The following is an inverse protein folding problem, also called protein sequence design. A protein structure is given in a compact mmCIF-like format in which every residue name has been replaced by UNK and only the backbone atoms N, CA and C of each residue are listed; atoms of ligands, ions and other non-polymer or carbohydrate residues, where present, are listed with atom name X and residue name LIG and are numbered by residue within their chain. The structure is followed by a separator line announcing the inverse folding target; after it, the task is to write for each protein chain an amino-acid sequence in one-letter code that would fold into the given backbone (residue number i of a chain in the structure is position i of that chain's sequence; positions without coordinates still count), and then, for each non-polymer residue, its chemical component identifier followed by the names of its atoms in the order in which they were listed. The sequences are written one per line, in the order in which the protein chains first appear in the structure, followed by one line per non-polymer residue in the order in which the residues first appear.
data_IF_727672476478
#
_entry.id   IF_727672476478
#
_cell.length_a   1.000
_cell.length_b   1.000
_cell.length_c   1.000
_cell.angle_alpha   90.00
_cell.angle_beta   90.00
_cell.angle_gamma   90.00
#
_symmetry.space_group_name_H-M   'P 1'
#
loop_
_entity.id
_entity.type
_entity.pdbx_description
1 polymer ?
#
# COMPACT_ATOMS: atom_id res chain seq x y z
N UNK A 1 -17.01 23.06 9.49
CA UNK A 1 -15.78 23.22 8.91
C UNK A 1 -14.94 21.16 9.78
N UNK A 2 -15.89 20.42 9.39
CA UNK A 2 -14.85 19.30 9.42
C UNK A 2 -14.18 18.50 8.54
N UNK A 3 -13.07 18.64 8.12
CA UNK A 3 -12.41 18.58 6.90
C UNK A 3 -11.08 19.12 6.85
N UNK A 4 -10.37 19.39 7.72
CA UNK A 4 -8.48 19.37 7.64
C UNK A 4 -7.60 18.27 7.87
N UNK A 5 -7.87 17.06 8.17
CA UNK A 5 -7.32 16.41 9.07
C UNK A 5 -7.57 14.49 9.26
N UNK A 6 -7.01 13.75 9.01
CA UNK A 6 -7.44 12.16 9.11
C UNK A 6 -7.86 12.23 10.57
N UNK A 7 -9.17 11.89 10.83
CA UNK A 7 -9.81 11.64 12.13
C UNK A 7 -9.73 10.27 12.98
N UNK A 8 -9.72 10.71 14.32
CA UNK A 8 -9.66 9.71 15.46
C UNK A 8 -10.28 8.19 14.79
N UNK A 9 -11.65 8.95 14.27
CA UNK A 9 -12.57 7.46 13.69
C UNK A 9 -11.76 6.73 12.45
N UNK A 10 -11.26 7.67 11.45
CA UNK A 10 -10.58 6.55 10.37
C UNK A 10 -9.27 6.40 10.44
N UNK A 11 -8.25 6.60 11.86
CA UNK A 11 -7.34 6.06 12.57
C UNK A 11 -7.82 4.75 13.03
N UNK A 12 -9.54 4.34 13.77
CA UNK A 12 -9.34 3.55 14.08
C UNK A 12 -10.02 2.32 13.44
N UNK A 13 -10.50 3.20 12.36
CA UNK A 13 -11.27 1.94 11.66
C UNK A 13 -10.00 0.74 10.48
N UNK A 14 -8.78 2.10 10.12
CA UNK A 14 -7.31 1.54 9.81
C UNK A 14 -6.87 0.37 10.46
N UNK A 15 -6.59 0.76 12.01
CA UNK A 15 -5.52 0.12 12.98
C UNK A 15 -6.00 -1.11 13.40
N UNK A 16 -8.11 -1.10 13.87
CA UNK A 16 -8.86 -2.05 13.83
C UNK A 16 -8.29 -3.31 12.69
N UNK A 17 -8.74 -2.84 11.61
CA UNK A 17 -9.17 -3.71 10.21
C UNK A 17 -7.77 -4.41 10.33
N UNK A 18 -5.98 -3.76 9.87
CA UNK A 18 -5.33 -4.55 10.05
C UNK A 18 -4.63 -5.39 11.48
N UNK A 19 -5.37 -4.79 12.50
CA UNK A 19 -5.29 -6.17 13.64
C UNK A 19 -5.29 -7.11 13.27
N UNK A 20 -6.77 -7.45 12.54
CA UNK A 20 -7.46 -8.32 12.28
C UNK A 20 -7.21 -9.24 11.01
N UNK A 21 -6.61 -8.39 10.12
CA UNK A 21 -5.73 -9.02 8.65
C UNK A 21 -4.44 -9.16 8.85
N UNK A 22 -4.05 -8.74 10.17
CA UNK A 22 -2.58 -9.76 10.25
C UNK A 22 -2.61 -10.88 10.67
N UNK A 23 -3.72 -11.50 10.87
CA UNK A 23 -3.37 -13.06 11.23
C UNK A 23 -3.70 -13.97 10.08
N UNK A 24 -3.96 -13.50 8.73
CA UNK A 24 -3.48 -14.17 7.83
C UNK A 24 -3.08 -13.17 6.34
N UNK A 25 -1.64 -12.27 7.19
CA UNK A 25 -1.41 -11.52 6.18
C UNK A 25 -0.68 -12.15 5.08
N UNK A 26 -0.08 -13.17 5.28
CA UNK A 26 0.85 -14.15 4.24
C UNK A 26 0.29 -14.50 3.01
N UNK A 27 -1.22 -14.94 3.17
CA UNK A 27 -2.28 -15.06 2.08
C UNK A 27 -2.80 -13.52 1.68
N UNK A 28 -3.58 -12.73 2.35
CA UNK A 28 -3.43 -11.46 1.80
C UNK A 28 -2.40 -10.76 0.95
N UNK A 29 -0.82 -11.25 1.18
CA UNK A 29 -0.25 -10.38 0.13
C UNK A 29 -0.24 -11.09 -1.02
N UNK A 30 -0.35 -12.57 -1.18
CA UNK A 30 -0.67 -13.47 -2.18
C UNK A 30 -1.40 -12.56 -3.24
N UNK A 31 -3.14 -12.87 -2.29
CA UNK A 31 -3.86 -11.95 -3.03
C UNK A 31 -3.66 -11.00 -3.75
N UNK A 32 -3.92 -9.68 -2.93
CA UNK A 32 -3.03 -8.62 -3.14
C UNK A 32 -2.06 -8.59 -4.45
N UNK A 33 -1.39 -9.19 -4.68
CA UNK A 33 -0.53 -9.19 -6.10
C UNK A 33 -0.78 -9.83 -7.24
N UNK A 34 -2.00 -11.19 -6.98
CA UNK A 34 -2.71 -11.81 -7.77
C UNK A 34 -4.26 -10.51 -8.73
N UNK A 35 -4.46 -9.40 -7.11
CA UNK A 35 -5.45 -8.51 -7.91
C UNK A 35 -4.49 -7.49 -8.46
N UNK A 36 -3.43 -6.84 -8.02
CA UNK A 36 -2.25 -5.67 -9.19
C UNK A 36 -2.73 -6.60 -10.22
N UNK A 37 -1.90 -7.68 -10.86
CA UNK A 37 -2.05 -8.54 -12.14
C UNK A 37 -3.03 -8.86 -12.78
N UNK A 38 -4.37 -9.04 -11.96
CA UNK A 38 -5.72 -8.64 -12.64
C UNK A 38 -5.96 -7.14 -13.44
N UNK A 39 -5.87 -6.54 -12.41
CA UNK A 39 -5.97 -5.38 -12.88
C UNK A 39 -4.75 -4.26 -13.91
N UNK A 40 -4.33 -4.54 -13.98
CA UNK A 40 -2.85 -4.00 -14.95
C UNK A 40 -1.74 -5.94 -14.77
N UNK A 41 -1.75 -6.44 -15.81
CA UNK A 41 -0.99 -7.39 -16.10
C UNK A 41 0.55 -7.04 -16.64
N UNK A 42 0.63 -5.58 -17.19
CA UNK A 42 1.51 -5.68 -17.79
C UNK A 42 2.78 -4.82 -16.46
N UNK A 43 1.77 -4.44 -15.35
CA UNK A 43 2.74 -4.33 -14.08
C UNK A 43 3.47 -4.94 -13.20
N UNK A 44 3.20 -6.46 -14.18
CA UNK A 44 4.65 -7.43 -14.05
C UNK A 44 5.95 -7.20 -14.11
N UNK A 45 6.22 -6.43 -15.11
CA UNK A 45 7.34 -6.03 -15.74
C UNK A 45 7.92 -4.98 -14.93
N UNK A 46 7.81 -4.23 -13.59
CA UNK A 46 7.92 -3.21 -12.87
C UNK A 46 8.56 -4.32 -12.03
N UNK A 47 8.12 -5.22 -11.09
CA UNK A 47 8.57 -6.10 -10.23
C UNK A 47 9.82 -6.85 -10.96
N UNK A 48 10.49 -6.21 -10.16
CA UNK A 48 12.02 -7.44 -10.54
C UNK A 48 12.24 -8.82 -9.96
N UNK A 49 11.20 -9.08 -9.15
CA UNK A 49 11.02 -10.38 -8.38
C UNK A 49 9.95 -11.23 -9.51
N UNK A 50 9.46 -10.52 -10.27
CA UNK A 50 8.56 -11.22 -11.34
C UNK A 50 8.92 -11.36 -12.69
N UNK A 51 9.23 -10.14 -13.28
CA UNK A 51 9.22 -10.18 -14.86
C UNK A 51 10.43 -11.13 -15.29
N UNK A 52 11.18 -11.69 -15.33
CA UNK A 52 12.09 -13.02 -15.35
C UNK A 52 11.74 -14.00 -14.29
N UNK A 53 10.92 -13.97 -13.12
CA UNK A 53 10.53 -15.07 -12.27
C UNK A 53 9.97 -16.55 -13.27
N UNK A 54 10.18 -17.94 -13.30
CA UNK A 54 9.90 -18.91 -13.82
C UNK A 54 9.11 -19.55 -12.26
N UNK A 55 8.96 -18.85 -10.98
CA UNK A 55 8.74 -19.30 -10.14
C UNK A 55 7.43 -18.57 -10.27
N UNK A 56 6.50 -19.75 -9.49
CA UNK A 56 4.80 -19.77 -9.72
C UNK A 56 4.68 -18.57 -8.56
N UNK A 57 4.02 -17.41 -8.72
CA UNK A 57 3.47 -16.22 -7.81
C UNK A 57 3.02 -16.31 -6.52
N UNK A 58 2.41 -17.56 -5.95
CA UNK A 58 2.38 -18.14 -4.19
C UNK A 58 3.09 -18.86 -3.58
N UNK A 59 5.02 -18.96 -4.65
CA UNK A 59 6.23 -19.88 -4.37
C UNK A 59 7.31 -18.47 -4.23
N UNK A 60 6.98 -17.54 -4.87
CA UNK A 60 8.05 -16.47 -5.11
C UNK A 60 8.31 -15.71 -3.76
N UNK A 61 9.29 -15.72 -2.89
CA UNK A 61 9.47 -15.32 -1.62
C UNK A 61 9.92 -13.90 -1.36
N UNK A 62 9.74 -13.06 -2.27
CA UNK A 62 9.72 -11.73 -2.64
C UNK A 62 8.76 -10.94 -2.29
N UNK A 63 7.29 -11.86 -3.13
CA UNK A 63 6.12 -11.22 -2.80
C UNK A 63 5.71 -10.78 -1.25
N UNK A 64 5.65 -11.64 -0.37
CA UNK A 64 4.90 -11.41 1.19
C UNK A 64 5.39 -10.53 1.44
N UNK A 65 7.08 -10.26 1.63
CA UNK A 65 7.31 -8.96 2.43
C UNK A 65 6.85 -7.59 1.25
N UNK A 66 7.00 -7.39 0.43
CA UNK A 66 6.72 -6.11 -0.42
C UNK A 66 5.39 -6.07 0.26
N UNK A 67 4.41 -6.65 0.14
CA UNK A 67 2.60 -6.98 0.10
C UNK A 67 2.83 -6.29 1.85
N UNK A 68 3.25 -7.26 2.48
CA UNK A 68 3.51 -6.45 3.82
C UNK A 68 3.81 -5.48 4.06
N UNK A 69 5.35 -4.66 3.32
CA UNK A 69 5.59 -3.38 4.01
C UNK A 69 4.49 -2.80 3.55
N UNK A 70 3.60 -2.83 2.20
CA UNK A 70 2.56 -1.76 1.99
C UNK A 70 1.59 -1.74 3.16
N UNK A 71 1.15 -2.66 2.72
CA UNK A 71 0.15 -2.99 4.43
C UNK A 71 0.21 -2.36 5.60
N UNK A 72 1.91 -2.57 6.14
CA UNK A 72 2.34 -1.86 7.28
C UNK A 72 2.43 -0.33 7.03
N UNK A 73 3.45 0.12 6.45
CA UNK A 73 3.31 1.45 5.69
C UNK A 73 2.49 2.31 5.92
N UNK A 74 1.16 1.76 5.44
CA UNK A 74 -0.22 2.61 5.15
C UNK A 74 -1.15 2.48 6.09
N UNK A 75 -1.09 1.23 7.21
CA UNK A 75 -1.38 1.29 8.25
C UNK A 75 -0.52 2.40 9.32
N UNK A 76 0.71 2.64 9.12
CA UNK A 76 1.54 3.98 10.27
C UNK A 76 1.24 5.33 9.05
N UNK A 77 1.16 5.38 8.08
CA UNK A 77 0.57 6.75 7.41
C UNK A 77 -0.73 7.17 8.30
N UNK A 78 -1.57 6.19 8.38
CA UNK A 78 -3.05 6.60 9.00
C UNK A 78 -2.79 7.35 10.49
N UNK A 79 -1.93 6.03 11.06
CA UNK A 79 -1.28 7.05 12.56
C UNK A 79 -0.57 8.04 12.47
N UNK A 80 -0.17 8.48 11.31
CA UNK A 80 1.01 9.89 11.43
C UNK A 80 0.59 10.32 11.37
N UNK A 81 -0.50 10.23 10.09
CA UNK A 81 -1.69 11.64 9.76
C UNK A 81 -2.33 12.29 10.65
N UNK A 82 -2.93 10.81 11.49
CA UNK A 82 -3.92 11.69 13.45
C UNK A 82 -2.79 12.77 13.74
N UNK A 83 -1.87 11.90 14.26
CA UNK A 83 -1.07 12.45 15.25
C UNK A 83 -0.14 13.90 14.84
N UNK A 84 -0.21 14.01 13.16
CA UNK A 84 1.52 14.93 12.59
C UNK A 84 0.37 15.86 11.69
N UNK A 85 -0.71 15.42 11.39
CA UNK A 85 -1.41 16.03 10.25
C UNK A 85 -0.38 15.41 8.94
N UNK A 86 0.45 14.70 8.34
CA UNK A 86 0.87 14.26 7.57
C UNK A 86 1.70 13.06 7.98
N UNK A 87 2.45 12.07 6.77
CA UNK A 87 3.30 10.96 6.36
C UNK A 87 4.39 11.62 7.05
N UNK A 88 4.98 10.86 8.08
CA UNK A 88 6.64 11.28 8.71
C UNK A 88 7.57 9.85 8.96
N UNK A 89 7.27 9.08 7.91
CA UNK A 89 8.40 8.42 7.27
C UNK A 89 9.69 8.85 7.30
N UNK A 90 10.54 8.36 7.82
CA UNK A 90 11.99 9.17 7.68
C UNK A 90 12.59 9.37 6.38
N UNK A 91 12.74 10.89 6.02
CA UNK A 91 13.43 11.01 4.43
C UNK A 91 14.24 10.29 4.10
N UNK A 92 15.33 9.94 4.80
CA UNK A 92 16.10 8.35 3.80
C UNK A 92 15.56 7.21 3.58
N UNK A 93 14.51 6.93 4.29
CA UNK A 93 13.56 5.70 3.94
C UNK A 93 12.88 6.31 2.69
N UNK A 94 12.22 7.43 2.24
CA UNK A 94 11.10 8.16 1.31
C UNK A 94 12.27 8.09 0.55
N UNK A 95 13.87 8.63 0.73
CA UNK A 95 14.80 8.57 -1.04
C UNK A 95 14.98 7.33 -1.48
N UNK A 96 15.31 6.38 -0.59
CA UNK A 96 15.66 4.36 -1.03
C UNK A 96 14.20 4.38 -1.66
N UNK A 97 13.19 4.68 -0.87
CA UNK A 97 11.59 4.21 -1.25
C UNK A 97 11.61 4.85 -3.04
N UNK A 98 11.41 5.94 -3.32
CA UNK A 98 11.81 6.61 -4.66
C UNK A 98 12.44 6.58 -5.33
N UNK A 99 13.37 6.47 -5.19
CA UNK A 99 14.67 5.67 -5.89
C UNK A 99 14.54 4.62 -6.74
N UNK A 100 13.64 3.35 -5.81
CA UNK A 100 13.64 1.95 -5.78
C UNK A 100 12.53 2.10 -7.17
N UNK A 101 11.31 2.61 -6.76
CA UNK A 101 10.59 2.91 -7.58
C UNK A 101 10.20 3.66 -8.53
N UNK A 102 11.66 4.55 -8.90
CA UNK A 102 12.10 5.21 -10.04
C UNK A 102 12.72 4.39 -11.19
N UNK A 103 13.71 3.43 -10.32
CA UNK A 103 14.59 2.45 -10.96
C UNK A 103 14.04 1.52 -11.53
N UNK A 104 12.57 1.01 -11.12
CA UNK A 104 12.03 0.57 -11.50
C UNK A 104 10.70 0.61 -12.91
N UNK A 105 10.88 1.74 -13.54
CA UNK A 105 9.85 2.52 -13.59
C UNK A 105 8.60 2.81 -13.74
N UNK A 106 8.31 2.66 -12.17
CA UNK A 106 7.03 2.89 -11.65
C UNK A 106 6.24 4.34 -12.00
N UNK A 107 5.50 4.50 -12.71
CA UNK A 107 4.84 5.72 -13.01
C UNK A 107 3.45 6.03 -11.94
N UNK A 108 2.92 7.24 -11.61
CA UNK A 108 2.22 7.81 -10.37
C UNK A 108 0.70 6.70 -10.84
N UNK A 109 0.43 6.69 -11.52
CA UNK A 109 -0.66 5.17 -11.92
C UNK A 109 -0.83 4.05 -11.79
N UNK A 110 0.46 3.97 -11.76
CA UNK A 110 0.41 2.06 -11.04
C UNK A 110 0.67 2.12 -9.09
N UNK A 111 0.43 3.70 -8.52
CA UNK A 111 -0.31 3.66 -7.61
C UNK A 111 -1.75 4.09 -7.75
N UNK A 112 -2.51 4.09 -8.10
CA UNK A 112 -3.89 3.78 -8.49
C UNK A 112 -4.20 2.40 -8.38
N UNK A 113 -3.27 1.81 -9.38
CA UNK A 113 -3.43 0.33 -9.46
C UNK A 113 -3.13 -0.65 -8.07
N UNK A 114 -2.43 -0.23 -7.11
CA UNK A 114 -1.90 -0.73 -6.12
C UNK A 114 -3.02 -0.23 -5.32
N UNK A 115 -3.79 0.89 -5.33
CA UNK A 115 -4.60 1.33 -4.21
C UNK A 115 -5.82 0.22 -4.24
N UNK A 116 -6.76 -0.14 -5.66
CA UNK A 116 -7.74 -0.34 -5.87
C UNK A 116 -7.42 -1.50 -5.62
N UNK A 117 -5.93 -2.27 -6.02
CA UNK A 117 -5.74 -3.96 -5.41
C UNK A 117 -5.82 -4.26 -4.03
N UNK A 118 -5.60 -3.01 -3.49
CA UNK A 118 -5.71 -2.90 -1.52
C UNK A 118 -6.74 -2.82 -1.10
N UNK A 119 -7.36 -2.11 -1.39
CA UNK A 119 -9.07 -1.82 -0.83
C UNK A 119 -9.78 -2.97 -1.37
N UNK A 120 -9.65 -3.81 -2.33
CA UNK A 120 -10.35 -4.98 -3.02
C UNK A 120 -9.64 -6.18 -1.99
N UNK A 121 -8.66 -6.05 -1.64
CA UNK A 121 -7.88 -7.55 -0.56
C UNK A 121 -8.44 -6.77 0.72
N UNK A 122 -8.26 -6.02 1.61
CA UNK A 122 -8.98 -5.44 2.50
C UNK A 122 -10.71 -5.69 2.47
N UNK A 123 -11.60 -5.42 1.40
CA UNK A 123 -12.78 -5.81 1.60
C UNK A 123 -12.90 -7.32 1.77
N UNK A 124 -12.41 -7.82 1.18
CA UNK A 124 -12.64 -9.45 0.97
C UNK A 124 -11.63 -10.10 2.41
N UNK A 125 -10.59 -9.46 3.00
CA UNK A 125 -9.99 -10.06 3.97
C UNK A 125 -10.90 -9.57 5.21
N UNK A 126 -11.71 -8.37 5.16
CA UNK A 126 -13.02 -8.03 6.52
C UNK A 126 -13.95 -7.73 6.20
N UNK A 127 -14.82 -8.36 5.82
CA UNK A 127 -16.45 -7.79 4.67
C UNK A 127 -17.11 -7.36 5.82
N UNK A 128 -17.02 -7.89 7.30
CA UNK A 128 -17.72 -7.70 8.68
C UNK A 128 -17.82 -6.36 9.33
N UNK A 129 -16.17 -5.80 8.61
CA UNK A 129 -16.19 -4.13 9.16
C UNK A 129 -15.58 -3.19 7.79
N UNK A 130 -16.07 -3.96 6.72
CA UNK A 130 -16.54 -3.05 5.35
C UNK A 130 -17.30 -1.96 5.10
N UNK A 131 -16.66 -1.44 5.32
CA UNK A 131 -18.02 0.01 5.07
C UNK A 131 -17.75 1.66 4.51
N UNK A 132 -18.21 2.28 3.74
CA UNK A 132 -17.78 3.63 2.92
C UNK A 132 -16.55 4.62 3.56
N UNK A 133 -16.41 4.03 4.89
CA UNK A 133 -15.42 5.26 5.56
C UNK A 133 -14.82 4.52 6.27
N UNK A 134 -14.76 3.08 6.36
CA UNK A 134 -13.60 2.71 6.77
C UNK A 134 -12.62 2.48 5.02
N UNK A 135 -13.48 2.37 3.95
CA UNK A 135 -13.11 2.34 2.18
C UNK A 135 -12.33 3.79 2.39
N UNK A 136 -12.59 4.97 2.38
CA UNK A 136 -12.40 6.59 2.33
C UNK A 136 -10.88 6.44 3.62
N UNK A 137 -10.59 6.14 4.89
CA UNK A 137 -9.75 6.03 5.48
C UNK A 137 -8.82 5.46 4.94
N UNK A 138 -8.66 4.08 4.50
CA UNK A 138 -7.69 3.25 3.64
C UNK A 138 -6.87 4.34 2.66
N UNK A 139 -7.91 4.61 2.03
CA UNK A 139 -7.62 5.86 0.44
C UNK A 139 -7.03 6.96 0.55
N UNK A 140 -7.57 7.21 2.16
CA UNK A 140 -6.71 8.58 2.18
C UNK A 140 -5.35 8.26 2.68
N UNK A 141 -4.88 6.79 3.96
CA UNK A 141 -3.83 7.00 3.95
C UNK A 141 -2.97 6.45 3.13
N UNK A 142 -3.45 5.59 1.96
CA UNK A 142 -2.49 4.97 0.64
C UNK A 142 -2.03 6.33 0.13
N UNK A 143 -3.14 7.33 -0.46
CA UNK A 143 -2.38 8.27 -1.14
C UNK A 143 -1.55 9.09 -0.49
N UNK A 144 -1.69 9.34 0.79
CA UNK A 144 -0.76 10.64 1.08
C UNK A 144 0.46 9.51 1.79
N UNK A 145 0.92 8.29 1.56
CA UNK A 145 1.76 7.63 1.56
C UNK A 145 2.41 7.57 0.05
N UNK A 146 1.70 7.59 -0.58
CA UNK A 146 1.77 7.55 -2.63
C UNK A 146 2.58 8.67 -2.94
N UNK A 147 1.71 9.83 -2.15
CA UNK A 147 2.16 10.94 -2.90
C UNK A 147 3.51 11.37 -1.88
N UNK A 148 3.90 10.83 -0.77
CA UNK A 148 5.39 10.85 -0.10
C UNK A 148 6.56 10.35 -1.04
N UNK A 149 5.96 9.16 -1.37
CA UNK A 149 7.09 8.35 -2.23
C UNK A 149 7.39 9.12 -3.12
N UNK A 150 5.94 9.28 -3.87
CA UNK A 150 6.19 10.35 -5.28
C UNK A 150 7.02 11.34 -5.43
N UNK A 151 7.20 12.53 -4.51
CA UNK A 151 8.01 13.33 -4.05
C UNK A 151 9.31 13.22 -4.24
N UNK A 152 9.99 11.44 -3.78
CA UNK A 152 11.08 11.00 -4.09
C UNK A 152 11.69 10.02 -5.01
N UNK A 153 10.36 10.16 -5.82
CA UNK A 153 10.41 9.47 -7.10
C UNK A 153 11.74 9.90 -8.45
N UNK A 154 12.42 10.25 -7.92
CA UNK A 154 13.57 10.85 -9.05
C UNK A 154 15.16 10.42 -8.25
N UNK A 155 15.87 10.49 -9.96
CA UNK A 155 17.80 9.93 -9.19
C UNK A 155 17.94 10.14 -8.18
N UNK A 156 18.69 9.11 -7.44
CA UNK A 156 19.20 9.51 -6.26
C UNK A 156 20.11 10.31 -6.31
N UNK A 157 20.77 11.30 -5.81
CA UNK A 157 21.84 12.64 -5.46
C UNK A 157 22.94 11.17 -5.23
#
# INVERSE_FOLDING_TARGET
MEGKGFTEEQEALVVKSWNEMKKNSQELGLKFFKKILEIAPAAQQLFSFLKDSTVPLEENPKLKPHAMAVFVMTCESAVQLRKAGKVTVRESNLKRLGATHFKAGVAAEHFEVTKLALLETIKEAVPEMWSPAMKNAWEEAHDQLAEAIKSEMKPSD
#
